data_IF_908047769482
#
_entry.id   IF_908047769482
#
_cell.length_a   1.000
_cell.length_b   1.000
_cell.length_c   1.000
_cell.angle_alpha   90.00
_cell.angle_beta   90.00
_cell.angle_gamma   90.00
#
_symmetry.space_group_name_H-M   'P 1'
#
loop_
_entity.id
_entity.type
_entity.pdbx_description
1 polymer ?
#
# COMPACT_ATOMS: atom_id res chain seq x y z
N UNK A 1 -10.73 -10.20 -8.82
CA UNK A 1 -11.30 -9.02 -7.85
C UNK A 1 -10.21 -8.35 -7.00
N UNK A 2 -10.61 -7.07 -6.57
CA UNK A 2 -9.69 -6.48 -5.68
C UNK A 2 -8.73 -7.29 -4.53
N UNK A 3 -9.99 -8.31 -3.86
CA UNK A 3 -9.49 -8.93 -2.70
C UNK A 3 -8.51 -9.72 -3.03
N UNK A 4 -8.34 -10.28 -4.50
CA UNK A 4 -6.97 -11.29 -5.18
C UNK A 4 -5.95 -10.36 -4.77
N UNK A 5 -5.77 -9.25 -4.09
CA UNK A 5 -4.29 -8.56 -3.69
C UNK A 5 -3.91 -8.73 -2.37
N UNK A 6 -5.04 -8.73 -1.85
CA UNK A 6 -5.06 -8.90 -0.21
C UNK A 6 -3.84 -9.96 0.26
N UNK A 7 -4.25 -11.73 0.05
CA UNK A 7 -3.64 -12.46 0.17
C UNK A 7 -1.67 -12.35 0.27
N UNK A 8 -1.69 -11.78 -1.22
CA UNK A 8 -0.25 -11.34 -1.54
C UNK A 8 0.53 -10.16 -1.07
N UNK A 9 0.12 -9.10 -0.69
CA UNK A 9 0.40 -8.24 0.10
C UNK A 9 0.16 -8.62 1.36
N UNK A 10 -0.40 -9.20 2.26
CA UNK A 10 -0.37 -9.58 3.75
C UNK A 10 0.86 -10.71 3.79
N UNK A 11 0.52 -11.82 2.98
CA UNK A 11 2.09 -12.85 3.28
C UNK A 11 3.60 -11.95 3.05
N UNK A 12 3.31 -11.34 2.22
CA UNK A 12 4.34 -10.10 1.51
C UNK A 12 5.13 -8.95 2.79
N UNK A 13 4.14 -8.49 3.59
CA UNK A 13 3.76 -7.99 4.75
C UNK A 13 4.55 -8.81 6.03
N UNK A 14 3.61 -9.97 6.37
CA UNK A 14 4.37 -11.48 7.66
C UNK A 14 5.57 -11.70 6.91
N UNK A 15 6.07 -11.79 6.24
CA UNK A 15 7.84 -12.03 5.72
C UNK A 15 8.57 -11.05 5.86
N UNK A 16 8.07 -9.38 5.64
CA UNK A 16 8.79 -8.33 6.41
C UNK A 16 8.55 -8.67 8.42
N UNK A 17 7.88 -9.37 9.37
CA UNK A 17 7.61 -9.64 10.28
C UNK A 17 7.17 -8.75 10.86
N UNK A 18 5.88 -8.77 10.14
CA UNK A 18 4.31 -7.60 10.57
C UNK A 18 3.63 -8.50 10.56
N UNK A 19 2.59 -8.50 12.20
CA UNK A 19 1.75 -8.85 11.74
C UNK A 19 0.43 -8.16 11.09
N UNK A 20 -0.09 -8.92 10.73
CA UNK A 20 -0.97 -7.96 9.50
C UNK A 20 -2.53 -8.51 9.56
N UNK A 21 -3.45 -7.42 9.68
CA UNK A 21 -5.12 -7.71 9.65
C UNK A 21 -5.33 -6.98 8.39
N UNK A 22 -6.67 -7.00 7.93
CA UNK A 22 -7.37 -6.45 6.36
C UNK A 22 -8.72 -5.82 7.28
N UNK A 23 -8.80 -4.59 6.04
CA UNK A 23 -10.41 -4.19 6.17
C UNK A 23 -10.71 -3.52 8.08
N UNK A 24 -9.72 -3.19 8.21
CA UNK A 24 -9.42 -2.03 9.65
C UNK A 24 -9.69 -0.97 9.25
N UNK A 25 -11.42 -0.61 9.93
CA UNK A 25 -11.91 0.75 9.39
C UNK A 25 -11.92 0.63 8.01
N UNK A 26 -11.11 2.35 7.54
CA UNK A 26 -11.57 2.18 5.88
C UNK A 26 -9.99 1.80 5.37
N UNK A 27 -9.11 1.09 6.29
CA UNK A 27 -7.93 0.52 5.74
C UNK A 27 -8.14 -0.72 5.00
N UNK A 28 -7.39 -1.04 3.70
CA UNK A 28 -7.48 -2.10 3.45
C UNK A 28 -6.62 -3.09 3.99
N UNK A 29 -5.70 -2.76 4.14
CA UNK A 29 -4.55 -3.49 5.10
C UNK A 29 -4.15 -2.75 6.54
N UNK A 30 -3.70 -2.89 7.16
CA UNK A 30 -3.01 -2.60 8.78
C UNK A 30 -1.84 -3.61 8.75
N UNK A 31 -0.60 -3.13 9.19
CA UNK A 31 0.56 -3.90 9.62
C UNK A 31 1.10 -3.58 10.82
N UNK A 32 1.58 -4.41 11.77
CA UNK A 32 2.02 -3.78 13.28
C UNK A 32 3.84 -5.01 13.38
N UNK A 33 4.64 -4.44 13.95
CA UNK A 33 5.38 -5.05 14.54
C UNK A 33 5.69 -5.30 15.62
N UNK A 34 6.22 -6.92 16.46
CA UNK A 34 5.68 -7.59 17.60
C UNK A 34 6.81 -6.18 18.12
N UNK A 35 7.77 -6.13 18.33
CA UNK A 35 9.29 -5.62 18.44
C UNK A 35 9.01 -4.32 18.59
N UNK A 36 8.49 -3.23 17.60
CA UNK A 36 8.25 -1.97 17.46
C UNK A 36 6.64 -1.69 17.51
N UNK A 37 5.80 -1.99 18.02
CA UNK A 37 4.30 -2.11 17.85
C UNK A 37 3.94 0.16 17.76
N UNK A 38 5.02 1.02 17.81
CA UNK A 38 4.64 2.53 17.46
C UNK A 38 4.94 2.41 15.78
N UNK A 39 5.63 1.50 15.09
CA UNK A 39 5.23 1.93 13.53
C UNK A 39 4.03 1.43 13.16
N UNK A 40 2.93 1.70 12.78
CA UNK A 40 2.00 1.51 12.12
C UNK A 40 1.97 1.54 10.53
N UNK A 41 2.08 0.24 9.98
CA UNK A 41 2.54 0.16 8.23
C UNK A 41 0.40 0.22 7.83
N UNK A 42 -0.05 1.16 7.45
CA UNK A 42 -1.11 1.03 6.48
C UNK A 42 -0.77 0.70 4.55
N UNK A 43 -1.89 -0.12 4.48
CA UNK A 43 -1.49 -0.97 3.21
C UNK A 43 -3.04 -0.33 2.30
N UNK A 44 -3.26 0.27 0.84
CA UNK A 44 -4.32 0.73 0.06
C UNK A 44 -3.84 0.18 -1.29
N UNK A 45 -5.16 -0.98 -1.56
CA UNK A 45 -5.22 -1.72 -2.62
C UNK A 45 -6.04 -1.69 -4.09
N UNK A 46 -6.00 -1.34 -4.92
CA UNK A 46 -6.54 -1.21 -6.59
C UNK A 46 -5.89 -2.25 -7.09
N UNK A 47 -6.79 -3.02 -8.27
CA UNK A 47 -6.66 -3.41 -9.27
C UNK A 47 -5.87 -2.56 -10.27
N UNK A 48 -5.54 -1.01 -10.13
CA UNK A 48 -5.29 -0.61 -11.14
C UNK A 48 -4.17 0.50 -10.37
N UNK A 49 -2.89 1.00 -10.74
CA UNK A 49 -2.03 2.00 -10.27
C UNK A 49 -3.25 3.43 -10.29
N UNK A 50 -3.64 3.96 -9.92
CA UNK A 50 -4.33 5.39 -10.22
C UNK A 50 -4.14 6.33 -9.66
N UNK A 51 -4.80 7.47 -9.19
CA UNK A 51 -5.06 8.57 -8.34
C UNK A 51 -5.46 8.56 -7.73
N UNK A 52 -6.76 7.85 -7.11
CA UNK A 52 -7.53 7.43 -6.42
C UNK A 52 -6.66 6.99 -5.55
N UNK A 53 -5.64 5.91 -5.54
CA UNK A 53 -5.11 4.79 -5.13
C UNK A 53 -4.10 5.56 -4.14
N UNK A 54 -3.55 7.32 -4.50
CA UNK A 54 -2.45 7.68 -4.27
C UNK A 54 -3.48 8.85 -3.22
N UNK A 55 -4.71 9.19 -3.63
CA UNK A 55 -5.41 9.79 -2.74
C UNK A 55 -5.87 8.90 -1.03
N UNK A 56 -5.79 8.13 -1.66
CA UNK A 56 -6.57 6.90 -0.74
C UNK A 56 -5.24 7.01 0.69
N UNK A 57 -3.78 7.05 -0.32
CA UNK A 57 -2.63 6.92 0.53
C UNK A 57 -2.37 8.22 1.68
N UNK A 58 -2.59 9.63 0.90
CA UNK A 58 -2.72 10.48 1.71
C UNK A 58 -3.38 10.50 2.68
N UNK A 59 -5.19 10.41 2.52
CA UNK A 59 -5.59 10.29 3.88
C UNK A 59 -5.39 9.54 5.10
N UNK A 60 -4.55 8.52 4.26
CA UNK A 60 -3.89 7.07 5.26
C UNK A 60 -2.93 7.58 6.23
N UNK A 61 -1.78 8.70 5.38
CA UNK A 61 -0.95 8.94 6.23
C UNK A 61 -0.78 10.16 7.43
N UNK A 62 -2.53 10.56 7.76
CA UNK A 62 -2.68 10.82 8.58
C UNK A 62 -3.06 10.44 9.88
N UNK A 63 -2.66 9.03 10.20
CA UNK A 63 -3.01 8.03 10.80
C UNK A 63 -2.02 6.58 11.15
N UNK A 64 -1.09 6.74 9.77
CA UNK A 64 0.31 5.54 9.22
C UNK A 64 1.41 6.20 9.62
N UNK A 65 2.26 5.38 10.06
CA UNK A 65 3.87 6.10 9.59
C UNK A 65 4.20 5.55 8.58
N UNK A 66 4.14 4.61 7.96
CA UNK A 66 4.20 3.59 6.53
C UNK A 66 2.52 3.89 5.78
N UNK A 67 3.02 3.86 4.91
CA UNK A 67 1.96 3.96 3.49
C UNK A 67 2.65 3.26 2.43
N UNK A 68 1.96 1.83 2.07
CA UNK A 68 2.28 1.44 0.98
C UNK A 68 0.95 0.91 0.41
N UNK A 69 1.33 1.17 -0.92
CA UNK A 69 0.07 1.62 -2.14
C UNK A 69 0.60 0.38 -3.11
N UNK A 70 -0.45 -0.75 -3.39
CA UNK A 70 -0.48 -1.85 -3.91
C UNK A 70 -1.28 -2.26 -5.19
N UNK A 71 -1.00 -2.28 -5.86
CA UNK A 71 -2.04 -2.80 -7.61
C UNK A 71 -1.24 -3.91 -8.53
N UNK A 72 -1.76 -4.48 -9.36
CA UNK A 72 -1.13 -5.21 -10.44
C UNK A 72 -0.65 -4.60 -10.96
N UNK A 73 0.84 -5.57 -11.65
CA UNK A 73 1.85 -4.43 -12.64
C UNK A 73 0.53 -4.51 -13.85
N UNK A 74 1.42 -4.05 -14.92
CA UNK A 74 0.30 -3.50 -16.04
C UNK A 74 1.30 -5.10 -16.60
N UNK A 75 0.42 -5.40 -17.28
CA UNK A 75 0.76 -7.04 -18.17
C UNK A 75 1.57 -6.26 -19.62
N UNK A 76 1.22 -4.82 -19.98
CA UNK A 76 2.35 -4.28 -20.81
C UNK A 76 3.46 -3.45 -20.48
N UNK A 77 3.81 -3.53 -19.11
CA UNK A 77 4.75 -2.46 -18.78
C UNK A 77 4.39 -1.10 -19.52
N UNK A 78 3.58 -0.62 -19.55
CA UNK A 78 3.30 0.98 -19.80
C UNK A 78 1.84 1.41 -18.80
N UNK A 79 1.67 0.78 -17.76
CA UNK A 79 1.17 1.37 -16.82
C UNK A 79 1.16 2.92 -15.64
N UNK A 80 0.73 3.24 -14.79
CA UNK A 80 0.93 4.35 -14.58
C UNK A 80 2.00 4.07 -12.98
N UNK A 81 2.48 2.62 -12.88
CA UNK A 81 3.17 2.00 -11.94
C UNK A 81 4.48 2.69 -12.83
N UNK A 82 5.12 2.52 -14.39
CA UNK A 82 6.07 2.72 -14.85
C UNK A 82 6.18 4.13 -14.96
N UNK A 83 5.18 5.16 -14.94
CA UNK A 83 5.26 6.93 -15.17
C UNK A 83 5.70 7.50 -14.10
N UNK A 84 7.15 7.92 -15.00
CA UNK A 84 8.26 8.80 -13.68
C UNK A 84 7.39 9.66 -13.07
N UNK A 85 5.90 10.54 -13.40
CA UNK A 85 5.64 11.44 -12.54
C UNK A 85 4.75 10.72 -11.51
N UNK A 86 3.91 9.74 -11.37
CA UNK A 86 3.50 9.23 -10.76
C UNK A 86 4.20 8.59 -9.75
N UNK A 87 5.77 7.83 -9.89
CA UNK A 87 6.17 7.25 -9.08
C UNK A 87 7.57 8.76 -8.36
N UNK A 88 7.48 9.48 -9.00
CA UNK A 88 8.12 10.71 -8.25
C UNK A 88 7.02 11.46 -7.31
N UNK A 89 5.81 11.32 -7.65
CA UNK A 89 4.95 11.66 -6.33
C UNK A 89 4.46 11.08 -5.37
N UNK A 90 4.71 9.53 -5.81
CA UNK A 90 4.74 8.22 -4.34
C UNK A 90 6.16 8.77 -3.81
N UNK A 91 7.36 9.25 -4.60
CA UNK A 91 8.37 9.61 -3.93
C UNK A 91 8.43 10.90 -2.89
N UNK A 92 8.03 11.51 -3.53
CA UNK A 92 7.20 13.26 -2.53
C UNK A 92 6.47 12.86 -1.28
N UNK A 93 5.21 11.83 -1.36
CA UNK A 93 4.43 12.02 -0.59
C UNK A 93 5.30 10.78 0.33
N UNK A 94 6.38 9.98 0.32
CA UNK A 94 6.79 9.25 1.04
C UNK A 94 6.34 7.94 1.15
N UNK A 95 5.85 7.74 -0.10
CA UNK A 95 4.81 6.16 0.01
C UNK A 95 5.42 5.03 -0.97
N UNK A 96 5.39 3.67 -0.09
CA UNK A 96 5.71 2.97 -1.03
C UNK A 96 4.76 1.83 -1.70
N UNK A 97 5.68 1.71 -2.55
CA UNK A 97 5.15 0.54 -3.96
C UNK A 97 5.27 -0.30 -4.03
#
# INVERSE_FOLDING_TARGET
METSLYEPVKRFLEHLGYTVKGEVGHCDIVGLRDDDPAVVVIGELKLTFNLELILQGVDRATCGDEIWLAARLSAKGKGRESDPRYRNLCRRLGFGL
#
